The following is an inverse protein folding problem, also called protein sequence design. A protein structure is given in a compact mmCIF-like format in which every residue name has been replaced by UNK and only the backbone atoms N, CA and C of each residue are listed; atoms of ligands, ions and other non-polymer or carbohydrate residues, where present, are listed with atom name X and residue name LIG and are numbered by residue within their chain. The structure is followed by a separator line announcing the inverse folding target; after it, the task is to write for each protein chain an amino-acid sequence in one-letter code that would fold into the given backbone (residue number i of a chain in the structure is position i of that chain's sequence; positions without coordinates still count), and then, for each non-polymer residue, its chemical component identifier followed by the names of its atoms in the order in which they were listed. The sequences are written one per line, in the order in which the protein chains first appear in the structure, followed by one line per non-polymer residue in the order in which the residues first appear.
data_IF_975942298562
#
_entry.id   IF_975942298562
#
_cell.length_a   1.000
_cell.length_b   1.000
_cell.length_c   1.000
_cell.angle_alpha   90.00
_cell.angle_beta   90.00
_cell.angle_gamma   90.00
#
_symmetry.space_group_name_H-M   'P 1'
#
loop_
_entity.id
_entity.type
_entity.pdbx_description
1 polymer ?
#
# COMPACT_ATOMS: atom_id res chain seq x y z
N UNK A 1 6.96 10.84 7.80
CA UNK A 1 7.72 10.40 9.00
C UNK A 1 6.77 10.59 10.08
N UNK A 2 6.86 9.63 11.14
CA UNK A 2 5.65 10.35 12.06
C UNK A 2 6.69 11.36 13.01
N UNK A 3 5.23 12.18 13.96
CA UNK A 3 5.60 13.63 14.58
C UNK A 3 6.14 12.84 15.82
N UNK A 4 5.44 11.88 16.67
CA UNK A 4 5.43 11.62 17.89
C UNK A 4 5.21 9.90 18.24
N UNK A 5 5.94 9.95 19.55
CA UNK A 5 5.93 8.05 19.51
C UNK A 5 4.45 8.01 20.49
N UNK A 6 4.37 6.40 20.58
CA UNK A 6 2.95 6.08 20.82
C UNK A 6 3.19 5.44 22.15
N UNK A 7 1.80 5.71 23.13
CA UNK A 7 2.02 5.08 24.34
C UNK A 7 0.19 4.17 24.53
N UNK A 8 0.44 2.91 24.51
CA UNK A 8 -0.74 2.37 24.80
C UNK A 8 -0.74 1.61 26.24
N UNK A 9 -2.13 1.59 26.42
CA UNK A 9 -2.66 0.51 28.15
C UNK A 9 -2.22 -1.24 27.28
N UNK A 10 -1.81 -1.97 28.33
CA UNK A 10 -1.75 -3.04 28.20
C UNK A 10 -3.17 -3.91 28.04
N UNK A 11 -3.66 -4.79 27.35
CA UNK A 11 -5.03 -5.73 28.11
C UNK A 11 -4.89 -7.49 28.00
N UNK A 12 -5.51 -7.71 28.69
CA UNK A 12 -5.64 -9.43 28.65
C UNK A 12 -6.28 -9.96 26.89
N UNK A 13 -6.62 -11.50 26.90
CA UNK A 13 -7.09 -11.91 26.33
C UNK A 13 -8.45 -11.63 26.12
N UNK A 14 -9.10 -11.03 27.27
CA UNK A 14 -10.33 -10.83 27.70
C UNK A 14 -11.18 -9.28 27.35
N UNK A 15 -10.08 -8.11 26.93
CA UNK A 15 -10.07 -6.98 26.65
C UNK A 15 -9.96 -6.04 28.47
N UNK A 16 -9.44 -7.05 29.18
CA UNK A 16 -9.69 -6.22 30.55
C UNK A 16 -8.19 -5.48 30.48
N UNK A 17 -8.03 -4.13 31.30
CA UNK A 17 -6.79 -3.63 31.28
C UNK A 17 -5.99 -4.26 32.60
N UNK A 18 -4.97 -4.25 32.38
CA UNK A 18 -3.62 -5.13 33.42
C UNK A 18 -2.62 -3.53 33.79
N UNK A 19 -2.55 -4.28 35.58
CA UNK A 19 -1.82 -3.62 36.10
C UNK A 19 -0.49 -3.83 35.74
N UNK A 20 0.44 -2.88 36.72
CA UNK A 20 2.05 -3.61 36.35
C UNK A 20 2.52 -4.80 37.01
N UNK A 21 1.66 -5.16 37.98
CA UNK A 21 1.75 -6.38 38.55
C UNK A 21 1.08 -7.39 37.60
N UNK A 22 0.30 -7.28 36.42
CA UNK A 22 -0.08 -8.29 36.12
C UNK A 22 -1.80 -8.66 36.21
N UNK A 23 -2.09 -7.87 37.45
CA UNK A 23 -3.60 -8.07 37.98
C UNK A 23 -4.71 -7.62 37.07
N UNK A 24 -5.86 -7.59 36.74
CA UNK A 24 -6.92 -6.98 36.36
C UNK A 24 -6.73 -5.00 37.19
N UNK A 25 -7.09 -4.21 36.16
CA UNK A 25 -6.94 -2.70 36.92
C UNK A 25 -8.30 -2.42 37.23
N UNK A 26 -8.55 -1.73 37.94
CA UNK A 26 -9.78 -1.42 38.59
C UNK A 26 -10.29 -0.61 37.44
N UNK A 27 -9.99 -0.02 36.25
CA UNK A 27 -10.73 0.91 35.77
C UNK A 27 -9.42 1.76 34.98
N UNK A 28 -10.04 2.11 33.05
CA UNK A 28 -9.21 2.68 32.13
C UNK A 28 -8.87 4.19 33.12
N UNK A 29 -7.13 4.30 33.39
CA UNK A 29 -6.92 6.11 32.89
C UNK A 29 -6.21 5.83 34.69
N UNK A 30 -6.29 4.42 35.37
CA UNK A 30 -5.79 4.47 36.63
C UNK A 30 -4.07 4.45 36.32
N UNK A 31 -3.83 5.20 37.11
CA UNK A 31 -2.26 5.30 37.87
C UNK A 31 -1.21 3.95 37.60
N UNK A 32 -2.21 2.89 38.04
CA UNK A 32 -0.96 1.88 38.19
C UNK A 32 -1.62 0.81 36.95
N UNK A 33 -2.21 1.57 35.94
CA UNK A 33 -1.97 0.62 34.17
C UNK A 33 -0.84 0.60 33.83
N UNK A 34 -0.75 -1.01 33.57
CA UNK A 34 0.75 -0.82 32.50
C UNK A 34 0.62 -0.69 30.91
N UNK A 35 1.61 0.27 31.19
CA UNK A 35 1.28 0.62 29.57
C UNK A 35 2.68 0.41 28.90
N UNK A 36 2.71 0.38 28.12
CA UNK A 36 3.80 -0.06 26.84
C UNK A 36 3.95 1.23 25.81
N UNK A 37 5.32 1.95 25.81
CA UNK A 37 5.36 2.78 24.58
C UNK A 37 6.59 2.23 23.56
N UNK A 38 6.52 2.71 22.25
CA UNK A 38 6.96 2.32 21.21
C UNK A 38 7.53 3.84 20.71
N UNK A 39 8.46 4.35 19.93
CA UNK A 39 9.38 4.96 19.19
C UNK A 39 9.18 4.57 17.85
N UNK A 40 8.26 6.08 17.73
CA UNK A 40 8.05 6.24 16.05
C UNK A 40 8.49 7.54 16.18
N UNK A 41 8.79 8.73 16.53
CA UNK A 41 9.63 10.00 15.95
C UNK A 41 10.14 9.62 14.99
N UNK A 42 10.00 10.16 13.85
CA UNK A 42 11.03 10.05 12.73
C UNK A 42 11.52 8.67 11.93
N UNK A 43 10.24 7.43 12.31
CA UNK A 43 10.47 6.43 11.49
C UNK A 43 9.61 6.72 10.34
N UNK A 44 9.60 6.11 9.74
CA UNK A 44 8.80 6.72 7.93
C UNK A 44 7.77 5.76 7.92
N UNK A 45 7.01 6.40 7.23
CA UNK A 45 5.42 5.56 7.52
C UNK A 45 5.74 5.03 5.89
N UNK A 46 5.60 3.39 6.41
CA UNK A 46 5.62 2.33 4.97
C UNK A 46 3.78 2.49 4.79
N UNK A 47 3.25 1.51 3.45
CA UNK A 47 2.55 1.00 2.99
C UNK A 47 1.83 1.55 2.03
N UNK A 48 2.49 2.92 1.28
CA UNK A 48 2.30 3.19 0.02
C UNK A 48 3.13 4.75 0.10
N UNK A 49 3.15 4.57 -1.39
CA UNK A 49 4.48 5.75 -1.99
C UNK A 49 3.64 7.01 -1.62
N UNK A 50 4.86 7.63 -0.87
CA UNK A 50 4.69 9.30 -0.63
C UNK A 50 5.30 10.48 -1.86
N UNK A 51 5.27 9.87 -2.52
CA UNK A 51 5.55 10.40 -3.88
C UNK A 51 4.92 9.60 -4.86
N UNK A 52 3.95 10.36 -5.54
CA UNK A 52 3.26 9.84 -7.10
C UNK A 52 3.24 10.96 -8.04
N UNK A 53 3.36 10.47 -9.00
CA UNK A 53 3.09 11.59 -10.32
C UNK A 53 2.17 10.51 -11.45
N UNK A 54 1.24 11.62 -11.91
CA UNK A 54 1.04 10.74 -13.20
C UNK A 54 0.86 11.32 -14.41
N UNK A 55 0.54 11.09 -15.46
CA UNK A 55 0.78 11.98 -16.57
C UNK A 55 -0.04 11.01 -17.83
N UNK A 56 -1.32 11.94 -18.32
CA UNK A 56 -1.95 10.92 -19.04
C UNK A 56 -2.49 11.82 -20.49
N UNK A 57 -2.15 11.29 -21.83
CA UNK A 57 -2.63 12.29 -22.80
C UNK A 57 -3.74 10.91 -23.68
N UNK A 58 -4.24 12.05 -24.36
CA UNK A 58 -5.54 11.01 -25.21
C UNK A 58 -6.10 11.80 -26.29
N UNK A 59 -5.72 10.92 -27.58
CA UNK A 59 -5.83 11.35 -28.98
C UNK A 59 -7.07 11.31 -29.86
N UNK A 60 -7.80 11.98 -30.01
CA UNK A 60 -8.83 11.06 -30.63
C UNK A 60 -8.55 11.85 -32.54
N UNK A 61 -8.95 10.20 -33.35
CA UNK A 61 -8.70 10.43 -35.13
C UNK A 61 -10.30 10.33 -35.37
N UNK A 62 -10.44 11.47 -35.92
CA UNK A 62 -12.03 11.73 -36.35
C UNK A 62 -13.08 11.30 -34.90
N UNK A 63 -14.15 10.85 -35.38
CA UNK A 63 -15.40 10.76 -34.47
C UNK A 63 -15.01 9.36 -33.95
N UNK A 64 -13.95 8.15 -34.50
CA UNK A 64 -14.16 6.76 -34.60
C UNK A 64 -13.61 6.22 -33.84
N UNK A 65 -11.88 6.85 -33.97
CA UNK A 65 -10.95 6.18 -32.73
C UNK A 65 -10.62 7.30 -31.72
N UNK A 66 -10.22 6.59 -30.23
CA UNK A 66 -9.95 7.03 -29.39
C UNK A 66 -8.78 6.20 -28.77
N UNK A 67 -7.27 6.84 -28.91
CA UNK A 67 -6.47 6.06 -28.03
C UNK A 67 -5.68 7.15 -26.71
N UNK A 68 -5.29 6.43 -25.91
CA UNK A 68 -4.70 7.03 -24.91
C UNK A 68 -3.52 6.29 -24.04
N UNK A 69 -2.85 7.06 -23.38
CA UNK A 69 -2.03 6.34 -22.59
C UNK A 69 -1.74 7.24 -20.98
N UNK A 70 -1.30 6.65 -20.40
CA UNK A 70 -1.46 7.01 -19.37
C UNK A 70 0.04 6.67 -18.46
N UNK A 71 1.04 7.30 -17.76
CA UNK A 71 2.28 7.02 -17.29
C UNK A 71 1.73 6.91 -15.62
N UNK A 72 2.50 6.72 -14.79
CA UNK A 72 2.03 6.29 -13.17
C UNK A 72 3.78 6.28 -12.60
N UNK A 73 4.64 7.10 -12.32
CA UNK A 73 5.04 7.11 -11.39
C UNK A 73 5.13 6.78 -9.52
N UNK A 74 5.38 5.85 -9.05
CA UNK A 74 5.69 5.56 -7.28
C UNK A 74 7.11 5.65 -6.73
N UNK A 75 7.62 6.49 -5.88
CA UNK A 75 8.90 7.09 -5.43
C UNK A 75 8.29 7.09 -4.15
N UNK A 76 9.61 7.00 -2.90
CA UNK A 76 9.77 7.15 -1.61
C UNK A 76 8.30 6.65 -0.93
N UNK A 77 7.98 4.79 -1.29
CA UNK A 77 7.91 4.02 -0.62
C UNK A 77 8.80 3.24 0.14
N UNK A 78 8.02 2.60 1.69
CA UNK A 78 8.43 1.86 2.26
C UNK A 78 8.10 0.42 2.56
N UNK A 79 8.28 -0.35 3.31
CA UNK A 79 7.69 -1.45 3.65
C UNK A 79 6.55 -1.08 5.12
N UNK A 80 5.94 -2.39 5.05
CA UNK A 80 5.47 -2.10 6.05
C UNK A 80 5.64 -2.67 7.57
N UNK A 81 5.67 -2.25 8.63
CA UNK A 81 6.10 -2.62 10.00
C UNK A 81 4.83 -3.37 10.55
N UNK A 82 5.47 -4.40 11.58
CA UNK A 82 4.29 -4.84 12.44
C UNK A 82 4.55 -4.48 14.05
N UNK A 83 3.21 -3.43 14.06
CA UNK A 83 3.11 -3.53 15.95
C UNK A 83 2.43 -3.93 16.66
N UNK A 84 2.91 -5.18 16.33
CA UNK A 84 1.64 -6.48 16.88
C UNK A 84 2.44 -6.99 18.33
N UNK A 85 1.36 -7.19 19.13
CA UNK A 85 1.62 -7.50 20.85
C UNK A 85 2.72 -8.54 20.93
N UNK A 86 2.84 -9.42 19.54
CA UNK A 86 3.74 -10.58 19.47
C UNK A 86 5.23 -10.09 19.27
N UNK A 87 5.44 -8.41 18.85
CA UNK A 87 6.50 -8.04 18.96
C UNK A 87 6.87 -7.23 19.97
N UNK A 88 6.40 -7.09 20.47
CA UNK A 88 6.15 -5.49 21.82
C UNK A 88 6.24 -5.90 23.04
N UNK A 89 7.71 -5.91 24.11
CA UNK A 89 8.13 -5.88 24.90
C UNK A 89 6.74 -4.92 25.88
N UNK A 90 6.08 -5.77 26.73
CA UNK A 90 4.81 -4.79 27.82
C UNK A 90 5.87 -4.30 28.73
N UNK A 91 5.22 -3.53 29.04
CA UNK A 91 5.68 -1.97 30.38
C UNK A 91 7.01 -1.98 29.93
N UNK A 92 8.04 -1.59 28.68
CA UNK A 92 8.82 -0.94 28.35
C UNK A 92 8.49 -0.43 27.27
N UNK A 93 9.55 0.34 26.41
CA UNK A 93 9.46 1.45 25.61
C UNK A 93 9.85 0.33 24.37
N UNK A 94 9.34 0.40 23.30
CA UNK A 94 10.11 -0.58 22.16
C UNK A 94 10.31 0.04 20.79
N UNK A 95 11.60 -0.56 20.41
CA UNK A 95 11.93 0.36 19.11
C UNK A 95 11.17 -0.49 17.51
N UNK A 96 10.77 0.72 16.82
CA UNK A 96 10.33 -0.02 15.80
C UNK A 96 11.73 0.10 14.17
N UNK A 97 11.80 -0.90 13.51
CA UNK A 97 12.67 -1.28 12.94
C UNK A 97 12.43 -0.30 11.84
N UNK A 98 12.95 0.74 11.23
CA UNK A 98 13.16 1.55 10.23
C UNK A 98 12.83 1.03 8.91
N UNK A 99 11.75 1.29 8.21
CA UNK A 99 11.35 0.35 7.15
C UNK A 99 12.11 0.98 5.89
N UNK A 100 12.25 -0.90 5.36
CA UNK A 100 12.72 -0.65 4.06
C UNK A 100 12.64 -0.06 2.98
N UNK A 101 13.35 0.64 2.31
CA UNK A 101 13.21 1.75 0.87
C UNK A 101 12.67 1.08 0.31
N UNK A 102 11.40 0.41 -0.23
CA UNK A 102 11.33 0.25 -1.74
C UNK A 102 11.51 0.74 -2.74
N UNK A 103 12.17 0.26 -4.31
CA UNK A 103 13.04 0.69 -4.94
C UNK A 103 11.42 2.02 -6.10
N UNK A 104 11.75 2.51 -6.43
CA UNK A 104 10.89 3.30 -7.55
C UNK A 104 10.42 2.45 -7.96
N UNK A 105 9.39 2.56 -8.78
CA UNK A 105 8.72 2.20 -9.79
C UNK A 105 7.72 3.07 -10.59
N UNK A 106 8.09 2.91 -11.97
CA UNK A 106 6.99 3.45 -12.98
C UNK A 106 6.19 2.12 -13.89
N UNK A 107 4.63 2.92 -14.48
CA UNK A 107 4.48 2.06 -15.32
C UNK A 107 3.31 2.69 -16.33
N UNK A 108 3.00 2.33 -18.09
CA UNK A 108 2.81 2.42 -18.76
C UNK A 108 1.33 1.80 -19.21
N UNK A 109 0.42 2.58 -18.95
CA UNK A 109 -0.67 1.99 -19.43
C UNK A 109 -1.43 2.50 -20.96
N UNK A 110 -2.04 1.88 -21.77
CA UNK A 110 -2.57 2.07 -23.10
C UNK A 110 -3.81 1.52 -22.96
N UNK A 111 -4.79 2.50 -23.78
CA UNK A 111 -6.02 2.85 -24.10
C UNK A 111 -6.58 2.87 -25.62
N UNK A 112 -7.56 2.09 -25.96
CA UNK A 112 -7.81 2.14 -27.63
C UNK A 112 -9.35 1.62 -27.25
N UNK A 113 -9.98 2.40 -28.03
CA UNK A 113 -11.25 2.70 -28.42
C UNK A 113 -11.72 2.76 -29.87
N UNK A 114 -12.62 1.63 -30.67
CA UNK A 114 -13.25 2.08 -31.91
C UNK A 114 -15.06 2.20 -32.05
N UNK A 115 -15.52 3.20 -32.58
CA UNK A 115 -17.05 2.93 -32.93
C UNK A 115 -17.17 2.71 -34.13
N UNK A 116 -17.93 1.88 -34.60
CA UNK A 116 -18.46 1.52 -35.48
C UNK A 116 -19.79 1.17 -35.86
N UNK A 117 -20.33 0.42 -37.03
CA UNK A 117 -21.57 0.24 -37.03
C UNK A 117 -21.56 -0.95 -37.51
N UNK A 118 -22.28 -2.02 -36.77
CA UNK A 118 -22.81 -3.60 -37.00
C UNK A 118 -24.54 -3.87 -37.35
N UNK A 119 -24.82 -4.47 -38.39
CA UNK A 119 -26.40 -4.59 -38.71
C UNK A 119 -27.40 -2.78 -38.47
N UNK A 120 -26.84 -1.83 -39.03
CA UNK A 120 -27.13 -0.56 -38.67
C UNK A 120 -27.57 0.13 -37.17
N UNK A 121 -27.02 -0.85 -36.08
CA UNK A 121 -26.53 -0.76 -34.31
C UNK A 121 -25.20 -0.05 -34.28
N UNK A 122 -25.30 1.13 -33.53
CA UNK A 122 -23.84 1.32 -32.93
C UNK A 122 -23.13 0.62 -32.36
N UNK A 123 -21.92 0.54 -32.07
CA UNK A 123 -20.91 -0.29 -31.74
C UNK A 123 -19.74 0.10 -31.40
N UNK A 124 -19.03 0.12 -30.23
CA UNK A 124 -18.15 0.69 -29.89
C UNK A 124 -16.79 -1.13 -29.45
N UNK A 125 -16.02 -1.36 -29.88
CA UNK A 125 -14.91 -2.15 -28.79
C UNK A 125 -13.79 -1.60 -28.49
N UNK A 126 -13.57 -1.38 -27.55
CA UNK A 126 -12.50 -0.97 -26.37
C UNK A 126 -11.41 -1.96 -25.90
N UNK A 127 -9.90 -1.66 -25.83
CA UNK A 127 -9.10 -2.90 -25.04
C UNK A 127 -8.44 -1.69 -24.29
N UNK A 128 -7.84 -1.91 -22.90
CA UNK A 128 -6.40 -1.35 -22.46
C UNK A 128 -5.45 -3.01 -22.51
N UNK A 129 -4.58 -2.14 -22.49
CA UNK A 129 -3.23 -2.81 -21.78
C UNK A 129 -2.66 -1.92 -20.67
N UNK A 130 -2.64 -2.84 -19.25
CA UNK A 130 -1.95 -2.08 -18.19
C UNK A 130 -0.75 -2.85 -18.09
N UNK A 131 0.11 -2.16 -17.67
CA UNK A 131 1.77 -2.38 -17.78
C UNK A 131 2.35 -2.72 -18.89
N UNK A 132 2.22 -1.57 -19.68
CA UNK A 132 2.60 -2.49 -21.35
C UNK A 132 3.69 -3.09 -21.84
N UNK A 133 4.99 -2.53 -20.74
CA UNK A 133 6.54 -2.77 -20.61
C UNK A 133 6.54 -4.10 -19.88
N UNK A 134 5.70 -4.81 -18.90
CA UNK A 134 5.85 -6.11 -18.11
C UNK A 134 6.49 -5.68 -16.91
N UNK A 135 6.74 -4.44 -16.23
CA UNK A 135 8.05 -4.01 -15.44
C UNK A 135 7.31 -4.87 -14.50
N UNK A 136 8.40 -5.83 -13.11
CA UNK A 136 8.21 -6.22 -11.92
C UNK A 136 8.83 -5.24 -11.02
N UNK A 137 8.09 -4.83 -10.35
CA UNK A 137 7.91 -4.13 -9.23
C UNK A 137 7.22 -4.83 -7.69
N UNK A 138 7.96 -4.05 -6.97
CA UNK A 138 7.22 -4.73 -5.34
C UNK A 138 5.98 -3.94 -5.16
N UNK A 139 5.50 -4.57 -4.89
CA UNK A 139 3.96 -3.52 -4.53
C UNK A 139 3.46 -3.57 -3.26
N UNK A 140 3.50 -4.34 -2.41
CA UNK A 140 3.50 -4.76 -1.13
C UNK A 140 4.77 -5.60 -0.18
N UNK A 141 5.26 -4.90 0.30
CA UNK A 141 6.65 -5.17 1.15
C UNK A 141 6.55 -4.91 2.76
N UNK A 142 7.08 -6.34 3.59
CA UNK A 142 7.04 -6.02 5.04
C UNK A 142 8.57 -5.99 5.57
N UNK A 143 8.73 -5.57 6.58
CA UNK A 143 10.02 -5.72 7.45
C UNK A 143 9.67 -6.90 7.89
N UNK A 144 11.45 -7.24 8.27
CA UNK A 144 11.26 -8.39 9.48
C UNK A 144 10.90 -8.07 11.05
N UNK A 145 10.31 -8.89 11.47
CA UNK A 145 9.81 -8.55 13.16
C UNK A 145 11.24 -7.43 14.06
N UNK A 146 12.17 -7.96 13.69
CA UNK A 146 13.57 -7.52 14.38
C UNK A 146 14.76 -7.59 13.63
N UNK A 147 15.91 -6.77 14.12
CA UNK A 147 16.85 -6.60 13.04
C UNK A 147 17.18 -5.50 11.79
N UNK A 148 17.82 -5.18 11.32
CA UNK A 148 18.30 -4.36 9.89
C UNK A 148 17.23 -4.56 8.70
N UNK A 149 16.28 -3.90 8.82
CA UNK A 149 15.52 -4.71 7.42
C UNK A 149 16.72 -4.04 5.98
N UNK A 150 16.54 -5.28 5.36
CA UNK A 150 17.38 -5.61 4.33
C UNK A 150 16.91 -5.90 3.04
N UNK A 151 17.14 -6.16 1.59
CA UNK A 151 16.75 -6.46 0.54
C UNK A 151 16.12 -8.09 0.66
N UNK A 152 17.49 -9.19 1.63
CA UNK A 152 17.66 -10.26 2.01
C UNK A 152 16.50 -10.82 2.90
N UNK A 153 15.96 -10.10 3.83
CA UNK A 153 15.67 -10.05 5.06
C UNK A 153 13.91 -9.55 4.96
N UNK A 154 13.48 -8.77 4.09
CA UNK A 154 12.09 -8.78 3.73
C UNK A 154 11.35 -9.48 2.82
N UNK A 155 10.26 -9.54 2.92
CA UNK A 155 9.39 -10.16 2.01
C UNK A 155 7.87 -9.38 1.70
N UNK A 156 7.55 -10.50 0.39
CA UNK A 156 6.37 -8.95 -0.07
C UNK A 156 5.96 -9.38 -1.56
N UNK A 157 4.79 -9.12 -2.29
CA UNK A 157 4.69 -9.09 -3.12
C UNK A 157 4.95 -8.57 -4.36
N UNK A 158 4.91 -8.71 -5.54
CA UNK A 158 5.02 -8.20 -7.14
C UNK A 158 3.87 -7.52 -7.38
N UNK A 159 3.81 -6.60 -8.01
CA UNK A 159 2.60 -6.14 -8.35
C UNK A 159 2.28 -6.58 -9.40
N UNK A 160 0.96 -6.37 -10.24
CA UNK A 160 0.60 -7.62 -11.59
C UNK A 160 1.40 -6.89 -12.52
N UNK A 161 1.69 -7.68 -13.26
CA UNK A 161 2.66 -7.95 -14.45
C UNK A 161 1.48 -7.24 -15.53
N UNK A 162 2.16 -6.91 -16.88
CA UNK A 162 0.98 -6.79 -17.97
C UNK A 162 -0.17 -7.86 -18.18
N UNK A 163 -1.41 -7.02 -18.50
CA UNK A 163 -2.78 -7.37 -17.95
C UNK A 163 -3.39 -6.72 -19.16
N UNK A 164 -4.17 -7.50 -19.57
CA UNK A 164 -5.04 -7.06 -20.71
C UNK A 164 -6.50 -7.17 -20.64
N UNK A 165 -7.15 -6.18 -20.72
CA UNK A 165 -8.78 -6.24 -21.48
C UNK A 165 -9.29 -6.10 -22.38
N UNK A 166 -10.39 -6.28 -22.55
CA UNK A 166 -11.21 -6.02 -24.36
C UNK A 166 -12.78 -5.81 -23.94
N UNK A 167 -13.26 -5.10 -24.06
CA UNK A 167 -14.92 -4.59 -24.16
C UNK A 167 -15.65 -4.38 -25.48
N UNK A 168 -16.81 -4.94 -25.89
CA UNK A 168 -17.21 -5.12 -26.75
C UNK A 168 -18.62 -4.44 -26.15
N UNK A 169 -19.22 -3.22 -26.78
CA UNK A 169 -20.72 -2.37 -26.26
C UNK A 169 -21.45 -2.09 -27.53
N UNK A 170 -22.64 -2.66 -27.30
CA UNK A 170 -23.98 -2.73 -28.59
C UNK A 170 -24.78 -1.92 -27.96
N UNK A 171 -25.36 -1.14 -29.31
CA UNK A 171 -26.52 -0.01 -28.69
C UNK A 171 -27.29 -0.30 -29.15
N UNK A 172 -28.36 -1.25 -28.61
CA UNK A 172 -29.91 -1.18 -29.40
C UNK A 172 -30.67 -0.16 -29.72
#
# INVERSE_FOLDING_TARGET
KWDSNATGYVYDNNGQPLTKDGAIASGIGAEDHLTTGINLKGVRVGGSAQTTAALGATVKIGKEIRLGADWTFYGRNYAYYSLSGSNLSLGKTNTVVDPWKIPSASQVDVNASYKFKIAGLNATISGNVNNLFDYQYLGKVWNPSSGTATKDNIYGFYAFGRTFSTRLKINF
#
